data_IF_891675157624
#
_entry.id   IF_891675157624
#
_cell.length_a   1.000
_cell.length_b   1.000
_cell.length_c   1.000
_cell.angle_alpha   90.00
_cell.angle_beta   90.00
_cell.angle_gamma   90.00
#
_symmetry.space_group_name_H-M   'P 1'
#
loop_
_entity.id
_entity.type
_entity.pdbx_description
1 polymer ?
#
# COMPACT_ATOMS: atom_id res chain seq x y z
N UNK A 1 71.49 -21.42 28.59
CA UNK A 1 70.57 -20.39 28.38
C UNK A 1 69.34 -20.43 27.86
N UNK A 2 68.59 -19.89 29.12
CA UNK A 2 67.52 -19.72 29.39
C UNK A 2 66.82 -18.48 29.17
N UNK A 3 66.14 -18.25 28.13
CA UNK A 3 65.32 -16.65 27.92
C UNK A 3 63.97 -16.52 28.62
N UNK A 4 64.49 -15.54 29.79
CA UNK A 4 63.10 -15.49 30.75
C UNK A 4 62.15 -14.36 29.55
N UNK A 5 60.96 -14.95 29.50
CA UNK A 5 59.92 -14.30 28.87
C UNK A 5 59.46 -13.76 29.81
N UNK A 6 60.01 -12.87 29.87
CA UNK A 6 58.88 -11.85 30.84
C UNK A 6 57.50 -11.92 30.75
N UNK A 7 56.59 -12.28 31.55
CA UNK A 7 55.47 -12.02 31.33
C UNK A 7 54.72 -10.78 31.89
N UNK A 8 54.54 -9.66 31.53
CA UNK A 8 54.19 -8.65 31.45
C UNK A 8 52.27 -8.61 31.99
N UNK A 9 51.68 -9.35 32.88
CA UNK A 9 50.68 -9.04 33.12
C UNK A 9 49.86 -8.47 34.18
N UNK A 10 49.81 -7.26 33.46
CA UNK A 10 48.95 -5.97 34.22
C UNK A 10 47.80 -5.96 34.67
N UNK A 11 47.05 -6.04 35.52
CA UNK A 11 46.23 -6.14 36.13
C UNK A 11 45.06 -5.06 36.27
N UNK A 12 44.17 -5.62 35.95
CA UNK A 12 42.75 -4.10 35.89
C UNK A 12 42.51 -3.97 36.91
N UNK A 13 42.15 -2.34 37.28
CA UNK A 13 41.96 -1.72 38.64
C UNK A 13 40.24 -1.85 38.71
N UNK A 14 39.54 -1.98 39.72
CA UNK A 14 38.23 -1.82 39.90
C UNK A 14 37.85 -0.62 39.51
N UNK A 15 38.25 0.24 39.55
CA UNK A 15 37.79 1.35 38.61
C UNK A 15 37.52 1.40 36.87
N UNK A 16 38.33 0.61 36.75
CA UNK A 16 38.65 0.82 35.55
C UNK A 16 38.05 -0.48 34.83
N UNK A 17 37.60 -1.42 35.65
CA UNK A 17 36.55 -2.10 34.79
C UNK A 17 35.15 -1.20 35.53
N UNK A 18 34.50 -0.61 36.10
CA UNK A 18 33.84 0.12 36.24
C UNK A 18 33.09 1.23 34.96
N UNK A 19 34.17 2.06 34.52
CA UNK A 19 34.85 2.53 33.53
C UNK A 19 34.51 2.10 32.14
N UNK A 20 35.18 1.13 32.25
CA UNK A 20 34.95 0.39 31.06
C UNK A 20 33.49 -0.48 30.87
N UNK A 21 32.37 -0.69 31.79
CA UNK A 21 31.51 -1.28 31.45
C UNK A 21 30.30 0.04 31.48
N UNK A 22 30.73 1.10 31.65
CA UNK A 22 29.99 2.82 31.46
C UNK A 22 29.97 2.72 30.10
N UNK A 23 30.93 2.58 29.47
CA UNK A 23 31.50 2.75 28.25
C UNK A 23 30.37 1.94 27.33
N UNK A 24 31.14 0.39 27.60
CA UNK A 24 29.99 -0.53 27.23
C UNK A 24 28.33 -0.52 26.95
N UNK A 25 28.13 -0.30 28.30
CA UNK A 25 26.58 0.04 27.85
C UNK A 25 26.06 1.28 27.26
N UNK A 26 27.03 2.48 27.04
CA UNK A 26 26.28 3.20 26.59
C UNK A 26 26.30 2.56 25.12
N UNK A 27 27.08 1.89 24.63
CA UNK A 27 27.57 1.22 23.44
C UNK A 27 26.31 0.68 23.00
N UNK A 28 25.94 -0.53 23.94
CA UNK A 28 24.48 -1.54 24.02
C UNK A 28 23.15 -0.59 23.65
N UNK A 29 23.29 0.94 24.73
CA UNK A 29 21.71 0.96 24.81
C UNK A 29 22.04 2.16 23.20
N UNK A 30 23.13 2.44 22.53
CA UNK A 30 22.71 3.15 20.93
C UNK A 30 22.83 1.91 19.93
N UNK A 31 23.00 0.80 20.00
CA UNK A 31 22.91 -0.18 19.11
C UNK A 31 21.29 -0.64 19.00
N UNK A 32 20.35 -0.58 20.34
CA UNK A 32 19.34 -1.09 20.87
C UNK A 32 18.46 0.01 20.30
N UNK A 33 18.63 1.18 20.15
CA UNK A 33 17.71 2.25 19.97
C UNK A 33 17.90 2.24 18.66
N UNK A 34 18.97 1.94 17.79
CA UNK A 34 19.33 1.76 16.44
C UNK A 34 18.20 0.43 15.53
N UNK A 35 18.08 -0.70 16.23
CA UNK A 35 17.90 -2.00 15.69
C UNK A 35 16.50 -1.74 16.00
N UNK A 36 15.24 -0.84 17.32
CA UNK A 36 13.90 -0.59 17.58
C UNK A 36 13.77 0.61 16.38
N UNK A 37 14.70 1.82 15.68
CA UNK A 37 14.14 2.26 15.23
C UNK A 37 14.27 1.48 13.53
N UNK A 38 15.08 0.71 12.96
CA UNK A 38 15.30 -0.02 12.16
C UNK A 38 13.73 -0.97 11.82
N UNK A 39 13.36 -1.84 12.66
CA UNK A 39 12.26 -2.67 12.69
C UNK A 39 11.25 -1.86 12.42
N UNK A 40 10.90 -0.74 12.88
CA UNK A 40 10.15 0.21 12.71
C UNK A 40 9.65 0.75 11.32
N UNK A 41 11.05 1.14 10.48
CA UNK A 41 11.30 1.49 9.16
C UNK A 41 10.42 0.26 8.13
N UNK A 42 11.60 -1.00 8.69
CA UNK A 42 11.34 -2.32 7.68
C UNK A 42 9.60 -2.62 7.92
N UNK A 43 8.85 -2.10 9.01
CA UNK A 43 7.33 -2.90 8.98
C UNK A 43 6.68 -1.56 8.17
N UNK A 44 6.92 -0.31 8.16
CA UNK A 44 6.58 0.40 7.00
C UNK A 44 6.55 0.04 6.05
N UNK A 45 8.16 0.05 5.37
CA UNK A 45 8.74 -0.48 3.83
C UNK A 45 7.62 -1.66 3.48
N UNK A 46 7.65 -2.60 4.12
CA UNK A 46 6.61 -3.43 3.63
C UNK A 46 5.49 -3.49 3.33
N UNK A 47 4.46 -2.87 4.35
CA UNK A 47 3.40 -2.09 3.71
C UNK A 47 3.02 -1.37 2.73
N UNK A 48 4.27 -0.28 2.38
CA UNK A 48 4.62 0.66 0.88
C UNK A 48 4.52 -0.43 0.31
N UNK A 49 5.66 -1.46 0.31
CA UNK A 49 5.16 -2.45 -0.94
C UNK A 49 3.62 -3.43 -1.75
N UNK A 50 3.04 -3.15 -0.37
CA UNK A 50 1.65 -3.81 -1.03
C UNK A 50 0.88 -3.05 -1.00
N UNK A 51 0.41 -1.52 -0.54
CA UNK A 51 0.03 -0.26 -1.01
C UNK A 51 -0.38 0.09 -2.65
N UNK A 52 1.42 -0.21 -2.72
CA UNK A 52 1.75 0.36 -4.24
C UNK A 52 1.29 -0.80 -5.03
N UNK A 53 1.27 -1.84 -5.11
CA UNK A 53 0.73 -3.21 -5.72
C UNK A 53 -0.90 -3.15 -5.95
N UNK A 54 -1.57 -2.87 -4.56
CA UNK A 54 -2.54 -2.44 -4.70
C UNK A 54 -3.41 -1.78 -5.44
N UNK A 55 -2.52 -0.97 -5.71
CA UNK A 55 -2.77 0.96 -5.96
C UNK A 55 -2.67 0.43 -8.16
N UNK A 56 -1.81 -0.41 -8.18
CA UNK A 56 -1.59 -0.84 -9.68
C UNK A 56 -2.27 -2.28 -9.79
N UNK A 57 -2.83 -2.85 -8.96
CA UNK A 57 -4.26 -3.92 -9.22
C UNK A 57 -5.43 -2.78 -9.47
N UNK A 58 -5.62 -1.88 -9.05
CA UNK A 58 -6.75 -0.93 -9.16
C UNK A 58 -7.10 -0.73 -10.73
N UNK A 59 -5.88 -0.08 -10.92
CA UNK A 59 -5.77 0.39 -12.56
C UNK A 59 -5.48 -0.43 -13.17
N UNK A 60 -5.38 -1.84 -12.94
CA UNK A 60 -5.59 -2.90 -13.91
C UNK A 60 -6.90 -3.91 -14.51
N UNK A 61 -7.51 -3.26 -13.30
CA UNK A 61 -8.75 -3.78 -13.16
C UNK A 61 -9.73 -2.93 -14.25
N UNK A 62 -9.68 -1.48 -14.11
CA UNK A 62 -10.30 -0.44 -14.97
C UNK A 62 -9.38 -0.73 -16.76
N UNK A 63 -8.69 -1.27 -16.60
CA UNK A 63 -8.05 -1.52 -17.69
C UNK A 63 -8.65 -2.75 -18.30
N UNK A 64 -8.36 -3.73 -17.89
CA UNK A 64 -9.27 -5.20 -17.81
C UNK A 64 -10.90 -5.25 -18.30
N UNK A 65 -11.58 -3.87 -17.57
CA UNK A 65 -12.83 -3.29 -18.08
C UNK A 65 -13.05 -2.86 -19.47
N UNK A 66 -11.86 -1.80 -19.60
CA UNK A 66 -11.92 -1.71 -21.20
C UNK A 66 -11.85 -2.21 -21.78
N UNK A 67 -10.54 -3.18 -21.71
CA UNK A 67 -10.12 -4.16 -22.94
C UNK A 67 -10.75 -5.14 -23.25
N UNK A 68 -12.45 -5.49 -22.11
CA UNK A 68 -12.83 -6.41 -22.73
C UNK A 68 -14.53 -5.62 -22.38
N UNK A 69 -14.66 -4.59 -23.20
CA UNK A 69 -15.96 -3.67 -23.36
C UNK A 69 -15.88 -4.29 -24.91
N UNK A 70 -17.24 -4.81 -25.43
CA UNK A 70 -17.79 -5.22 -26.35
C UNK A 70 -19.46 -4.31 -26.64
N UNK A 71 -18.89 -2.59 -27.82
CA UNK A 71 -19.76 -1.87 -28.21
C UNK A 71 -21.12 -2.13 -28.66
N UNK A 72 -21.64 -3.76 -28.75
CA UNK A 72 -22.59 -3.93 -29.20
C UNK A 72 -23.53 -4.52 -27.87
N UNK A 73 -22.49 -4.87 -27.04
CA UNK A 73 -23.35 -5.51 -25.60
C UNK A 73 -23.95 -4.43 -24.94
N UNK A 74 -24.87 -3.92 -24.64
CA UNK A 74 -25.27 -2.80 -23.95
C UNK A 74 -24.95 -3.16 -22.24
N UNK A 75 -24.72 -4.06 -21.70
CA UNK A 75 -24.24 -4.43 -20.32
C UNK A 75 -22.90 -4.21 -20.24
N UNK A 76 -22.35 -3.84 -20.93
CA UNK A 76 -20.80 -3.89 -20.72
C UNK A 76 -20.80 -2.39 -20.19
N UNK A 77 -19.48 -2.17 -19.35
CA UNK A 77 -18.91 -1.37 -19.54
C UNK A 77 -18.32 0.12 -20.52
N UNK A 78 -18.76 0.89 -20.81
CA UNK A 78 -17.98 1.85 -21.27
C UNK A 78 -17.51 3.40 -20.60
N UNK A 79 -16.35 3.06 -20.35
CA UNK A 79 -15.87 4.32 -19.30
C UNK A 79 -15.56 5.42 -20.33
N UNK A 80 -15.84 5.98 -21.27
CA UNK A 80 -15.52 6.38 -22.35
C UNK A 80 -17.23 7.18 -22.66
N UNK A 81 -18.22 7.05 -22.12
CA UNK A 81 -19.73 7.30 -22.34
C UNK A 81 -20.01 8.81 -21.59
N UNK A 82 -18.66 8.93 -20.87
CA UNK A 82 -19.04 9.86 -19.27
C UNK A 82 -20.14 9.72 -18.39
N UNK A 83 -20.67 9.02 -18.35
CA UNK A 83 -21.18 8.50 -17.71
C UNK A 83 -20.71 7.95 -16.08
N UNK A 84 -19.44 7.60 -16.15
CA UNK A 84 -18.68 7.26 -14.80
C UNK A 84 -17.71 8.14 -14.38
N UNK A 85 -17.61 9.58 -15.15
CA UNK A 85 -17.07 10.80 -14.95
C UNK A 85 -17.22 11.45 -13.45
N UNK A 86 -16.18 12.04 -12.68
CA UNK A 86 -15.59 11.93 -11.29
C UNK A 86 -16.41 10.55 -10.52
N UNK A 87 -16.97 9.16 -10.60
CA UNK A 87 -17.34 8.69 -9.70
C UNK A 87 -16.41 7.90 -10.01
N UNK A 88 -16.67 7.26 -8.40
CA UNK A 88 -15.68 6.37 -6.82
C UNK A 88 -16.14 4.87 -7.29
N UNK A 89 -15.05 4.19 -7.22
CA UNK A 89 -15.48 2.43 -7.12
C UNK A 89 -14.63 1.78 -6.36
N UNK A 90 -15.24 0.95 -5.54
CA UNK A 90 -14.40 0.08 -4.97
C UNK A 90 -14.47 -1.72 -5.84
N UNK A 91 -13.93 -1.46 -6.65
CA UNK A 91 -13.83 -2.76 -7.38
C UNK A 91 -12.62 -3.84 -7.13
N UNK A 92 -13.05 -5.38 -7.42
CA UNK A 92 -12.18 -6.10 -7.44
C UNK A 92 -11.53 -6.64 -8.81
N UNK A 93 -11.22 -7.38 -8.89
CA UNK A 93 -10.61 -8.64 -10.14
C UNK A 93 -11.45 -9.29 -10.59
N UNK A 94 -12.58 -9.84 -9.94
CA UNK A 94 -13.52 -10.60 -9.80
C UNK A 94 -14.50 -10.13 -10.01
N UNK A 95 -14.98 -9.15 -10.10
CA UNK A 95 -15.95 -8.38 -10.53
C UNK A 95 -16.60 -8.32 -11.82
N UNK A 96 -17.89 -8.14 -12.16
CA UNK A 96 -18.03 -8.55 -13.80
C UNK A 96 -17.99 -7.16 -14.43
N UNK A 97 -17.58 -7.31 -15.71
CA UNK A 97 -17.49 -5.85 -16.46
C UNK A 97 -18.86 -5.54 -17.01
N UNK A 98 -19.74 -5.03 -16.32
CA UNK A 98 -21.22 -4.76 -16.42
C UNK A 98 -21.73 -3.36 -15.68
N UNK A 99 -22.67 -2.60 -16.70
CA UNK A 99 -23.18 -1.53 -15.62
C UNK A 99 -23.48 -2.00 -14.21
N UNK A 100 -24.24 -3.09 -14.11
CA UNK A 100 -24.81 -3.52 -12.40
C UNK A 100 -24.08 -3.76 -11.87
N UNK A 101 -22.86 -4.62 -12.41
CA UNK A 101 -21.44 -4.63 -11.48
C UNK A 101 -21.05 -3.36 -10.90
N UNK A 102 -21.17 -2.02 -11.45
CA UNK A 102 -20.20 -0.75 -11.50
C UNK A 102 -21.11 -0.03 -10.79
N UNK A 103 -22.33 -0.26 -10.36
CA UNK A 103 -23.30 0.64 -9.75
C UNK A 103 -23.26 0.10 -8.30
N UNK A 104 -23.29 -1.71 -8.07
CA UNK A 104 -23.28 -1.69 -7.29
C UNK A 104 -21.68 -1.66 -6.08
N UNK A 105 -21.17 -1.31 -6.74
CA UNK A 105 -19.71 -1.26 -6.32
C UNK A 105 -19.25 0.31 -6.29
N UNK A 106 -20.04 1.06 -6.16
CA UNK A 106 -20.11 2.76 -6.51
C UNK A 106 -19.77 3.00 -4.52
N UNK A 107 -18.90 3.92 -5.03
CA UNK A 107 -18.13 4.06 -3.26
C UNK A 107 -18.70 5.55 -3.03
N UNK A 108 -20.35 5.59 -2.04
CA UNK A 108 -20.74 7.31 -2.34
C UNK A 108 -20.46 7.65 -1.02
N UNK A 109 -20.74 8.93 -1.11
CA UNK A 109 -20.73 9.73 0.26
C UNK A 109 -18.90 9.95 1.08
N UNK A 110 -18.41 8.97 0.54
CA UNK A 110 -16.45 9.39 0.37
C UNK A 110 -15.47 10.11 -0.44
N UNK A 111 -14.75 11.15 -0.35
CA UNK A 111 -13.74 12.16 -0.95
C UNK A 111 -12.45 11.37 -1.28
N UNK A 112 -12.16 10.82 -0.49
CA UNK A 112 -10.47 10.03 0.11
C UNK A 112 -11.42 8.29 0.29
N UNK A 113 -9.96 7.77 0.23
CA UNK A 113 -9.97 6.02 0.11
C UNK A 113 -10.21 5.65 1.70
N UNK A 114 -9.66 6.40 2.88
CA UNK A 114 -9.85 6.73 4.10
C UNK A 114 -11.27 6.24 4.71
N UNK A 115 -11.53 7.61 4.06
CA UNK A 115 -13.28 7.89 4.65
C UNK A 115 -14.54 7.39 3.99
N UNK A 116 -14.04 6.19 3.04
CA UNK A 116 -14.81 5.22 2.31
C UNK A 116 -15.45 3.98 3.46
N UNK A 117 -16.47 4.03 3.40
CA UNK A 117 -16.81 2.53 4.70
C UNK A 117 -16.55 1.37 3.29
N UNK A 118 -16.82 1.49 2.51
CA UNK A 118 -17.05 0.51 1.63
C UNK A 118 -15.72 -0.35 1.02
N UNK A 119 -14.73 0.55 0.98
CA UNK A 119 -13.51 0.36 0.30
C UNK A 119 -12.57 -0.41 1.64
N UNK A 120 -12.96 -0.87 2.02
CA UNK A 120 -11.88 -1.54 3.41
C UNK A 120 -11.55 -2.91 2.15
N UNK A 121 -10.66 -2.88 2.52
CA UNK A 121 -9.97 -4.73 1.57
C UNK A 121 -9.90 -5.75 2.75
N UNK A 122 -10.36 -6.63 2.62
CA UNK A 122 -10.22 -8.12 2.94
C UNK A 122 -9.21 -8.89 2.40
N UNK A 123 -8.26 -9.74 3.26
CA UNK A 123 -7.50 -10.61 2.44
C UNK A 123 -8.21 -12.37 2.50
N UNK A 124 -8.82 -12.66 1.11
CA UNK A 124 -9.32 -14.18 0.97
C UNK A 124 -8.46 -14.86 0.37
N UNK A 125 -7.95 -15.88 0.53
CA UNK A 125 -7.02 -16.77 0.04
C UNK A 125 -5.62 -16.08 -0.53
N UNK A 126 -5.11 -15.48 -0.73
CA UNK A 126 -4.18 -14.39 -1.18
C UNK A 126 -4.30 -13.18 -1.70
N UNK A 127 -5.70 -13.35 -1.96
CA UNK A 127 -6.07 -12.09 -3.13
C UNK A 127 -6.85 -11.12 -2.02
N UNK A 128 -6.60 -9.93 -2.29
CA UNK A 128 -7.36 -8.74 -1.32
C UNK A 128 -8.62 -8.29 -2.54
N UNK A 129 -9.67 -8.14 -1.56
CA UNK A 129 -11.17 -7.98 -2.09
C UNK A 129 -12.19 -7.04 -0.89
N UNK A 130 -13.20 -6.26 -1.58
CA UNK A 130 -14.41 -5.88 -0.52
C UNK A 130 -14.92 -6.70 0.12
N UNK A 131 -15.27 -7.77 -0.31
CA UNK A 131 -16.73 -8.39 0.16
C UNK A 131 -16.40 -9.42 1.61
N UNK A 132 -15.15 -10.15 1.08
CA UNK A 132 -14.87 -11.35 2.02
C UNK A 132 -13.58 -11.45 2.73
N UNK A 133 -13.22 -12.16 3.69
CA UNK A 133 -11.79 -12.18 4.26
C UNK A 133 -11.37 -11.87 5.47
N UNK A 134 -10.37 -12.34 6.13
CA UNK A 134 -10.03 -11.22 6.92
C UNK A 134 -9.43 -9.77 6.66
N UNK A 135 -9.83 -8.82 7.57
CA UNK A 135 -10.30 -7.69 7.67
C UNK A 135 -8.39 -7.02 7.60
N UNK A 136 -8.10 -6.28 7.20
CA UNK A 136 -7.07 -5.80 6.53
C UNK A 136 -7.14 -4.23 7.41
N UNK A 137 -5.72 -3.92 6.94
CA UNK A 137 -5.61 -2.44 7.44
C UNK A 137 -5.77 -1.27 6.71
N UNK A 138 -5.88 -1.77 4.99
CA UNK A 138 -6.09 -1.30 3.59
C UNK A 138 -7.34 -0.84 2.93
N UNK A 139 -7.37 0.38 2.65
CA UNK A 139 -8.64 0.34 1.82
C UNK A 139 -8.18 0.94 0.73
N UNK A 140 -8.68 0.82 -0.45
CA UNK A 140 -8.37 1.27 -1.75
C UNK A 140 -10.11 1.63 -2.53
N UNK A 141 -9.79 2.41 -3.05
CA UNK A 141 -10.67 3.00 -4.15
C UNK A 141 -10.31 3.81 -5.39
N UNK A 142 -10.85 3.48 -6.32
CA UNK A 142 -10.68 3.80 -7.99
C UNK A 142 -11.63 5.03 -8.30
N UNK A 143 -10.87 6.22 -8.82
CA UNK A 143 -11.97 7.26 -9.33
C UNK A 143 -11.80 7.40 -10.88
N UNK A 144 -12.56 7.90 -11.80
CA UNK A 144 -12.75 7.80 -12.62
C UNK A 144 -13.06 9.44 -12.86
N UNK A 145 -11.92 10.02 -13.59
CA UNK A 145 -11.84 11.65 -13.98
C UNK A 145 -12.07 12.04 -15.60
N UNK A 146 -12.68 12.58 -16.35
CA UNK A 146 -12.18 13.28 -17.75
C UNK A 146 -10.96 13.64 -18.00
N UNK A 147 -10.38 12.86 -18.60
CA UNK A 147 -9.18 13.25 -19.68
C UNK A 147 -9.06 14.68 -20.26
N UNK A 148 -8.27 14.94 -20.71
CA UNK A 148 -7.71 16.18 -21.68
C UNK A 148 -8.70 16.03 -22.90
N UNK A 149 -9.73 15.39 -23.27
CA UNK A 149 -10.67 14.85 -24.50
C UNK A 149 -11.36 13.79 -24.66
N UNK A 150 -12.37 13.74 -24.85
CA UNK A 150 -13.49 12.57 -24.73
C UNK A 150 -13.04 11.18 -24.82
N UNK A 151 -11.81 11.00 -25.66
CA UNK A 151 -11.58 10.01 -26.22
C UNK A 151 -10.15 9.65 -24.72
N UNK A 152 -10.50 10.00 -23.80
CA UNK A 152 -8.78 10.13 -22.89
C UNK A 152 -9.90 10.06 -21.45
N UNK A 153 -9.89 9.06 -20.41
CA UNK A 153 -9.73 8.67 -18.94
C UNK A 153 -8.54 8.48 -18.00
N UNK A 154 -8.67 10.05 -17.12
CA UNK A 154 -7.89 9.48 -16.21
C UNK A 154 -8.59 8.97 -14.81
N UNK A 155 -7.29 8.02 -14.43
CA UNK A 155 -7.91 7.00 -13.98
C UNK A 155 -6.90 6.67 -12.58
N UNK A 156 -7.10 6.92 -11.23
CA UNK A 156 -6.89 7.14 -10.17
C UNK A 156 -7.00 6.32 -9.49
N UNK A 157 -5.96 5.14 -8.81
CA UNK A 157 -6.48 4.48 -7.77
C UNK A 157 -5.55 4.65 -7.04
N UNK A 158 -6.53 5.42 -5.44
CA UNK A 158 -5.88 5.70 -4.05
C UNK A 158 -6.30 4.44 -2.84
N UNK A 159 -4.77 4.32 -2.61
CA UNK A 159 -4.89 3.19 -1.80
C UNK A 159 -4.89 3.89 0.02
N UNK A 160 -5.24 4.05 0.86
CA UNK A 160 -5.47 4.23 2.51
C UNK A 160 -5.05 3.30 3.51
N UNK A 161 -3.91 3.11 4.40
CA UNK A 161 -3.79 2.42 5.05
C UNK A 161 -3.17 2.73 6.82
N UNK A 162 -3.73 2.51 8.09
CA UNK A 162 -3.30 3.03 9.17
C UNK A 162 -2.33 2.13 9.59
N UNK A 163 -1.37 3.00 10.11
CA UNK A 163 0.32 2.18 10.65
C UNK A 163 0.50 3.10 11.93
N UNK A 164 0.01 2.48 12.87
CA UNK A 164 0.71 3.22 14.27
C UNK A 164 -0.37 3.98 14.83
N UNK A 165 -1.55 4.47 14.31
CA UNK A 165 -2.61 5.22 14.52
C UNK A 165 -2.19 6.83 14.03
N UNK A 166 -1.56 6.68 12.80
CA UNK A 166 -1.63 7.29 11.62
C UNK A 166 -2.09 7.57 10.46
N UNK A 167 -2.79 8.05 9.54
CA UNK A 167 -3.40 7.28 8.71
C UNK A 167 -2.65 7.75 7.15
N UNK A 168 -2.16 7.11 6.11
CA UNK A 168 -1.21 6.98 5.38
C UNK A 168 -1.86 7.03 4.15
N UNK A 169 -1.79 7.52 3.06
CA UNK A 169 -2.37 7.55 1.28
C UNK A 169 -1.52 7.43 0.58
N UNK A 170 -1.16 6.66 -0.54
CA UNK A 170 -0.65 6.54 -1.80
C UNK A 170 -1.84 6.90 -2.88
N UNK A 171 -1.02 7.44 -3.79
CA UNK A 171 -1.87 7.91 -5.22
C UNK A 171 -1.15 7.00 -6.26
N UNK A 172 -1.71 6.49 -6.99
CA UNK A 172 -1.13 5.96 -8.91
C UNK A 172 -2.16 6.52 -9.81
N UNK A 173 -1.80 7.26 -10.68
CA UNK A 173 -2.76 8.21 -11.57
C UNK A 173 -2.20 7.23 -12.85
N UNK A 174 -3.34 6.97 -13.57
CA UNK A 174 -2.98 6.81 -15.38
C UNK A 174 -3.66 7.35 -16.17
N UNK A 175 -3.35 7.69 -17.62
CA UNK A 175 -4.67 7.90 -18.38
C UNK A 175 -4.58 6.54 -18.92
N UNK A 176 -6.27 6.77 -19.53
CA UNK A 176 -6.65 5.12 -20.96
C UNK A 176 -7.24 6.32 -21.93
N UNK A 177 -6.87 5.93 -22.57
CA UNK A 177 -7.75 6.47 -24.19
C UNK A 177 -8.50 5.10 -24.52
N UNK A 178 -9.15 5.65 -25.66
CA UNK A 178 -10.58 5.43 -26.10
C UNK A 178 -10.10 4.59 -27.40
N UNK A 179 -8.89 4.01 -27.64
CA UNK A 179 -8.45 2.95 -29.19
C UNK A 179 -8.84 1.80 -29.93
N UNK A 180 -10.21 1.36 -29.29
CA UNK A 180 -10.66 0.45 -30.00
C UNK A 180 -11.42 1.28 -31.12
#
# INVERSE_FOLDING_TARGET
MFNNLKNNSQGLTLMETTIALGILMIGVLATVTLLLATFNYAQQSEQEIVVVNLAREGIEIVRAMRNSEDPNKASDVNIFDNSYDNQKFHLDSDDANTVVSMALNSATGANTASACSQCQLYLNDGKYTHTAGQATNFKRMITIEPGDSSKEKKIISEVSWTFKGQTHSYTLETYLTDWQ
#
